data_IF_141804709361
#
_entry.id   IF_141804709361
#
_cell.length_a   1.000
_cell.length_b   1.000
_cell.length_c   1.000
_cell.angle_alpha   90.00
_cell.angle_beta   90.00
_cell.angle_gamma   90.00
#
_symmetry.space_group_name_H-M   'P 1'
#
loop_
_entity.id
_entity.type
_entity.pdbx_description
1 polymer ?
#
# COMPACT_ATOMS: atom_id res chain seq x y z
N UNK A 1 -3.84 69.73 13.90
CA UNK A 1 -4.48 68.22 13.43
C UNK A 1 -3.98 67.93 12.23
N UNK A 2 -2.58 67.63 12.07
CA UNK A 2 -1.55 67.38 11.14
C UNK A 2 -0.31 66.95 11.67
N UNK A 3 -0.21 65.90 12.50
CA UNK A 3 0.63 64.98 12.64
C UNK A 3 -0.08 63.52 12.71
N UNK A 4 -0.25 62.91 11.80
CA UNK A 4 -0.71 61.51 11.53
C UNK A 4 -1.19 61.03 10.47
N UNK A 5 -0.06 61.39 9.43
CA UNK A 5 0.37 60.65 7.90
C UNK A 5 1.74 60.12 7.72
N UNK A 6 2.43 60.33 8.90
CA UNK A 6 3.99 60.00 8.56
C UNK A 6 4.11 58.18 9.25
N UNK A 7 3.26 57.32 9.00
CA UNK A 7 3.56 55.95 9.74
C UNK A 7 2.94 54.97 8.60
N UNK A 8 2.47 54.71 7.36
CA UNK A 8 2.08 53.92 6.51
C UNK A 8 3.06 53.81 5.43
N UNK A 9 4.54 53.79 5.69
CA UNK A 9 5.45 53.22 4.84
C UNK A 9 6.36 52.03 5.31
N UNK A 10 5.53 51.20 5.73
CA UNK A 10 5.97 49.92 6.41
C UNK A 10 5.27 48.65 5.58
N UNK A 11 5.12 47.95 4.42
CA UNK A 11 4.73 46.62 4.27
C UNK A 11 4.70 46.27 2.86
N UNK A 12 4.91 47.95 1.97
CA UNK A 12 5.12 47.41 0.70
C UNK A 12 6.11 46.77 0.00
N UNK A 13 5.64 45.58 -1.05
CA UNK A 13 6.70 44.95 -1.61
C UNK A 13 8.14 45.67 -1.77
N UNK A 14 9.53 44.98 -1.49
CA UNK A 14 10.13 45.85 -2.41
C UNK A 14 10.57 45.40 -3.95
N UNK A 15 11.08 46.95 -4.64
CA UNK A 15 11.51 47.21 -6.09
C UNK A 15 11.97 46.15 -6.48
N UNK A 16 12.58 44.85 -5.81
CA UNK A 16 13.42 43.98 -6.43
C UNK A 16 12.48 42.95 -6.51
N UNK A 17 11.44 42.57 -5.56
CA UNK A 17 10.81 41.54 -5.32
C UNK A 17 9.67 41.68 -6.25
N UNK A 18 9.00 43.16 -6.46
CA UNK A 18 8.03 43.63 -7.63
C UNK A 18 8.71 43.04 -9.10
N UNK A 19 9.97 43.20 -9.24
CA UNK A 19 10.14 43.05 -10.63
C UNK A 19 10.68 41.49 -11.04
N UNK A 20 11.37 40.78 -9.75
CA UNK A 20 11.63 39.40 -10.09
C UNK A 20 10.03 38.70 -10.70
N UNK A 21 8.71 38.92 -9.69
CA UNK A 21 7.47 38.45 -9.87
C UNK A 21 7.09 38.96 -11.52
N UNK A 22 7.51 40.04 -11.89
CA UNK A 22 6.73 40.29 -12.82
C UNK A 22 7.79 39.72 -13.85
N UNK A 23 9.05 39.43 -13.56
CA UNK A 23 9.56 38.63 -14.73
C UNK A 23 9.26 37.15 -14.82
N UNK A 24 9.02 36.29 -13.61
CA UNK A 24 8.68 34.94 -13.72
C UNK A 24 6.75 34.87 -13.56
N UNK A 25 6.10 36.10 -13.72
CA UNK A 25 4.93 36.01 -14.52
C UNK A 25 4.64 34.57 -15.01
N UNK A 26 5.32 34.38 -16.35
CA UNK A 26 4.93 33.53 -17.00
C UNK A 26 5.08 31.98 -16.86
N UNK A 27 6.05 31.92 -15.86
CA UNK A 27 6.61 30.51 -15.35
C UNK A 27 5.49 30.39 -14.17
N UNK A 28 5.18 31.64 -13.55
CA UNK A 28 4.31 30.93 -12.54
C UNK A 28 2.70 30.69 -13.09
N UNK A 29 2.55 31.67 -14.08
CA UNK A 29 1.45 30.91 -15.01
C UNK A 29 1.35 29.64 -15.26
N UNK A 30 2.91 29.14 -15.70
CA UNK A 30 2.81 27.86 -16.38
C UNK A 30 2.92 26.73 -15.77
N UNK A 31 2.98 26.82 -14.05
CA UNK A 31 3.16 25.78 -13.29
C UNK A 31 1.95 25.88 -12.45
N UNK A 32 1.29 27.45 -12.25
CA UNK A 32 0.62 26.83 -10.92
C UNK A 32 -0.80 27.36 -11.78
N UNK A 33 -1.85 26.11 -11.61
CA UNK A 33 -3.31 26.56 -12.39
C UNK A 33 -4.09 26.56 -11.00
N UNK A 34 -4.34 27.83 -10.65
CA UNK A 34 -5.51 28.86 -10.02
C UNK A 34 -6.76 27.55 -9.76
N UNK A 35 -6.65 26.70 -9.61
CA UNK A 35 -8.56 26.53 -9.08
C UNK A 35 -9.23 26.70 -8.15
N UNK A 36 -10.31 26.31 -7.97
CA UNK A 36 -11.18 27.24 -6.75
C UNK A 36 -10.62 26.73 -5.44
N UNK A 37 -9.93 25.41 -5.31
CA UNK A 37 -8.99 25.05 -3.73
C UNK A 37 -8.11 26.07 -3.58
N UNK A 38 -7.21 25.94 -4.31
CA UNK A 38 -5.70 26.95 -4.62
C UNK A 38 -6.35 28.08 -4.56
N UNK A 39 -7.25 28.72 -4.68
CA UNK A 39 -7.48 30.14 -4.59
C UNK A 39 -8.18 30.19 -2.73
N UNK A 40 -8.97 29.21 -2.48
CA UNK A 40 -9.36 29.09 -1.16
C UNK A 40 -7.98 28.90 -0.62
N UNK A 41 -7.13 28.35 -0.65
CA UNK A 41 -5.50 27.98 0.11
C UNK A 41 -4.90 29.22 0.40
N UNK A 42 -5.34 30.12 -1.08
CA UNK A 42 -4.45 31.35 -1.08
C UNK A 42 -4.94 32.32 -0.31
N UNK A 43 -6.60 32.48 -0.17
CA UNK A 43 -7.18 33.66 0.60
C UNK A 43 -7.38 32.94 2.68
N UNK A 44 -7.11 31.58 2.86
CA UNK A 44 -6.76 31.16 4.07
C UNK A 44 -5.37 31.42 4.62
N UNK A 45 -4.17 31.54 3.68
CA UNK A 45 -2.90 32.11 3.74
C UNK A 45 -3.01 33.46 4.20
N UNK A 46 -4.25 33.93 3.29
CA UNK A 46 -3.84 35.76 3.08
C UNK A 46 -3.21 36.13 2.18
N UNK A 47 -3.47 35.38 0.90
CA UNK A 47 -2.15 35.75 0.17
C UNK A 47 -3.23 36.21 -1.21
N UNK A 48 -4.21 36.54 -1.10
CA UNK A 48 -5.33 36.74 -1.56
C UNK A 48 -6.40 37.49 -1.03
N UNK A 49 -7.25 38.55 -1.17
CA UNK A 49 -8.39 39.09 -0.29
C UNK A 49 -9.44 38.49 -1.32
N UNK A 50 -10.68 38.72 -0.24
CA UNK A 50 -12.13 38.06 -1.01
C UNK A 50 -12.20 38.80 -2.42
N UNK A 51 -11.84 40.21 -2.20
CA UNK A 51 -12.58 40.96 -3.50
C UNK A 51 -11.18 40.55 -4.51
N UNK A 52 -10.06 40.32 -4.18
CA UNK A 52 -8.85 39.74 -5.60
C UNK A 52 -9.42 38.77 -6.22
N UNK A 53 -10.20 37.75 -5.18
CA UNK A 53 -10.17 36.36 -5.56
C UNK A 53 -11.62 36.04 -6.34
N UNK A 54 -12.40 37.58 -6.37
CA UNK A 54 -13.66 37.40 -7.32
C UNK A 54 -13.24 38.10 -8.76
N UNK A 55 -12.23 39.17 -8.87
CA UNK A 55 -12.09 39.46 -9.77
C UNK A 55 -10.70 38.17 -10.49
N UNK A 56 -10.14 37.64 -9.81
CA UNK A 56 -9.00 36.30 -10.30
C UNK A 56 -10.60 35.49 -11.08
N UNK A 57 -11.27 35.36 -10.41
CA UNK A 57 -12.40 34.12 -10.83
C UNK A 57 -13.19 34.52 -12.47
N UNK A 58 -13.19 35.93 -12.66
CA UNK A 58 -13.70 37.08 -13.69
C UNK A 58 -12.79 36.32 -15.02
N UNK A 59 -11.51 36.14 -14.75
CA UNK A 59 -10.69 36.04 -16.04
C UNK A 59 -11.16 34.28 -16.65
N UNK A 60 -11.00 34.04 -17.86
CA UNK A 60 -11.53 33.14 -18.24
C UNK A 60 -10.46 32.31 -18.84
N UNK A 61 -9.24 32.39 -18.44
CA UNK A 61 -7.96 31.64 -19.18
C UNK A 61 -6.96 31.98 -17.97
N UNK A 62 -6.09 30.53 -17.96
CA UNK A 62 -5.71 30.59 -16.08
C UNK A 62 -4.00 31.33 -16.49
N UNK A 63 -3.62 31.77 -17.07
CA UNK A 63 -2.77 32.76 -17.28
C UNK A 63 -3.43 34.34 -17.04
N UNK A 64 -4.32 34.84 -17.26
CA UNK A 64 -4.95 36.01 -16.94
C UNK A 64 -5.33 35.96 -15.50
N UNK A 65 -5.86 35.13 -15.29
CA UNK A 65 -5.90 34.48 -13.54
C UNK A 65 -4.70 35.00 -12.86
N UNK A 66 -3.47 34.64 -13.22
CA UNK A 66 -2.51 34.62 -12.52
C UNK A 66 -2.44 35.87 -12.85
N UNK A 67 -2.02 36.44 -13.86
CA UNK A 67 -1.53 38.08 -14.32
C UNK A 67 -2.38 39.10 -13.13
N UNK A 68 -4.00 38.38 -12.88
CA UNK A 68 -4.80 39.23 -12.46
C UNK A 68 -4.10 39.15 -10.59
N UNK A 69 -4.28 37.67 -10.12
CA UNK A 69 -3.73 37.96 -8.94
C UNK A 69 -2.39 38.55 -8.73
N UNK A 70 -1.28 38.72 -9.42
CA UNK A 70 -0.08 38.86 -9.85
C UNK A 70 0.18 40.39 -9.43
N UNK A 71 -1.27 41.30 -9.92
CA UNK A 71 -1.52 42.36 -9.92
C UNK A 71 -1.79 43.38 -9.09
N UNK A 72 -2.43 42.62 -8.41
CA UNK A 72 -3.66 42.90 -6.85
C UNK A 72 -2.21 42.10 -5.60
N UNK A 73 -1.73 41.02 -5.88
CA UNK A 73 -0.48 40.63 -4.85
C UNK A 73 0.14 41.60 -3.97
N UNK A 74 1.44 42.53 -5.01
CA UNK A 74 2.26 43.60 -3.96
C UNK A 74 1.53 44.29 -3.18
N UNK A 75 0.01 44.60 -3.46
CA UNK A 75 -0.19 45.75 -2.76
C UNK A 75 -1.24 45.38 -1.34
N UNK A 76 -1.22 44.19 -0.86
CA UNK A 76 -1.19 43.12 0.29
C UNK A 76 -0.78 43.72 1.56
N UNK A 77 -1.53 44.19 2.51
CA UNK A 77 -0.62 44.64 4.14
C UNK A 77 0.21 43.73 4.65
N UNK A 78 1.03 42.83 3.83
CA UNK A 78 2.15 41.72 5.25
C UNK A 78 3.34 42.45 5.18
N UNK A 79 3.67 41.45 6.28
CA UNK A 79 5.45 42.24 6.48
C UNK A 79 6.56 41.88 5.46
N UNK A 80 5.69 40.61 4.72
CA UNK A 80 7.17 39.31 3.91
C UNK A 80 6.20 39.01 3.06
N UNK A 81 5.78 39.87 2.11
CA UNK A 81 5.03 39.13 1.00
C UNK A 81 5.28 38.11 0.26
N UNK A 82 6.88 38.35 -0.31
CA UNK A 82 7.48 37.52 -1.15
C UNK A 82 7.84 36.44 -0.93
N UNK A 83 8.19 36.53 0.46
CA UNK A 83 8.32 35.16 1.07
C UNK A 83 7.12 34.23 1.46
N UNK A 84 6.38 34.96 1.80
CA UNK A 84 4.63 34.19 2.45
C UNK A 84 4.58 33.06 1.06
N UNK A 85 4.88 33.79 0.10
CA UNK A 85 4.23 33.60 -1.42
C UNK A 85 5.31 32.34 -1.78
N UNK A 86 6.29 32.32 -1.73
CA UNK A 86 7.54 31.42 -1.67
C UNK A 86 7.17 30.25 -1.09
N UNK A 87 6.73 30.57 0.24
CA UNK A 87 6.66 29.43 1.03
C UNK A 87 5.23 28.74 0.71
N UNK A 88 4.27 29.17 0.90
CA UNK A 88 3.00 28.76 0.30
C UNK A 88 3.14 27.97 -1.60
N UNK A 89 4.38 28.87 -2.27
CA UNK A 89 4.19 27.69 -3.14
C UNK A 89 5.05 26.46 -3.07
N UNK A 90 5.73 26.51 -2.61
CA UNK A 90 6.72 24.84 -1.77
C UNK A 90 6.04 24.08 -1.50
N UNK A 91 4.50 24.99 -0.73
CA UNK A 91 3.17 23.44 -0.86
C UNK A 91 3.00 22.81 -1.83
N UNK A 92 2.72 23.74 -3.24
CA UNK A 92 1.73 23.12 -4.21
C UNK A 92 2.64 22.84 -5.63
N UNK A 93 4.19 23.31 -5.46
CA UNK A 93 4.62 23.22 -6.38
C UNK A 93 6.36 23.10 -6.09
N UNK A 94 6.79 21.78 -6.30
CA UNK A 94 8.18 21.24 -6.09
C UNK A 94 9.47 22.56 -5.59
N UNK A 95 9.24 23.39 -7.19
CA UNK A 95 10.42 24.35 -7.82
C UNK A 95 9.97 25.44 -7.45
N UNK A 96 8.92 26.05 -7.59
CA UNK A 96 8.67 27.49 -8.33
C UNK A 96 8.98 28.27 -7.04
N UNK A 97 9.17 28.62 -5.80
CA UNK A 97 9.11 28.76 -4.51
C UNK A 97 10.77 28.91 -4.46
N UNK A 98 11.54 27.82 -4.73
CA UNK A 98 12.87 28.64 -4.98
C UNK A 98 13.18 28.50 -6.36
N UNK A 99 12.46 28.76 -7.32
CA UNK A 99 13.29 29.44 -8.77
C UNK A 99 13.01 30.93 -8.12
N UNK A 100 11.97 31.65 -7.70
CA UNK A 100 11.86 32.34 -7.07
C UNK A 100 12.94 33.07 -5.93
N UNK A 101 13.35 32.57 -4.89
CA UNK A 101 14.16 32.65 -3.94
C UNK A 101 15.63 32.94 -4.65
N UNK A 102 16.00 32.03 -5.54
CA UNK A 102 17.40 32.10 -6.25
C UNK A 102 17.01 33.10 -7.13
N UNK A 103 16.96 33.72 -8.13
CA UNK A 103 16.15 34.76 -8.64
C UNK A 103 15.91 35.70 -7.87
N UNK A 104 15.14 36.33 -6.93
CA UNK A 104 15.61 37.32 -5.89
C UNK A 104 16.95 37.27 -5.38
N UNK A 105 17.79 35.77 -4.95
CA UNK A 105 19.10 36.32 -4.62
C UNK A 105 19.83 37.14 -5.58
N UNK A 106 19.60 36.47 -6.45
CA UNK A 106 20.69 37.01 -8.09
C UNK A 106 20.57 38.32 -8.54
N UNK A 107 19.13 38.77 -8.03
CA UNK A 107 19.17 40.42 -8.15
C UNK A 107 19.44 40.82 -7.01
N UNK A 108 19.25 40.56 -5.71
CA UNK A 108 20.18 41.34 -4.44
C UNK A 108 21.47 41.45 -4.50
N UNK A 109 21.99 40.11 -5.08
CA UNK A 109 23.37 40.52 -5.01
C UNK A 109 23.96 41.73 -6.08
N UNK A 110 22.92 41.98 -7.09
CA UNK A 110 23.39 42.94 -8.19
C UNK A 110 24.81 42.29 -8.97
N UNK A 111 24.59 41.13 -9.75
CA UNK A 111 25.44 40.17 -9.93
C UNK A 111 27.14 40.06 -9.36
N UNK A 112 26.85 40.15 -7.96
CA UNK A 112 27.82 39.50 -7.04
C UNK A 112 27.74 37.88 -6.83
N UNK A 113 26.72 37.17 -7.76
CA UNK A 113 26.68 36.02 -7.60
C UNK A 113 27.95 35.16 -7.62
N UNK A 114 28.88 34.32 -6.90
CA UNK A 114 29.87 33.78 -7.25
C UNK A 114 29.77 32.44 -8.48
N UNK A 115 30.19 32.91 -10.01
CA UNK A 115 29.73 32.12 -11.17
C UNK A 115 31.20 31.46 -10.95
N UNK A 116 30.73 29.89 -11.02
CA UNK A 116 31.45 28.86 -11.29
C UNK A 116 32.23 28.87 -12.02
N UNK A 117 33.79 28.97 -12.12
CA UNK A 117 34.41 29.65 -13.47
C UNK A 117 34.49 28.25 -14.85
N UNK A 118 33.90 26.99 -14.77
CA UNK A 118 33.60 26.34 -16.23
C UNK A 118 32.08 27.18 -16.21
N UNK A 119 31.29 27.32 -15.44
CA UNK A 119 30.25 28.10 -16.57
C UNK A 119 30.62 29.46 -17.28
N UNK A 120 31.29 30.31 -16.33
CA UNK A 120 31.60 31.43 -17.40
C UNK A 120 32.71 30.83 -18.49
N UNK A 121 33.32 29.82 -18.81
CA UNK A 121 33.75 29.76 -20.15
C UNK A 121 32.89 29.07 -20.53
N UNK A 122 31.67 28.19 -20.61
CA UNK A 122 30.65 28.14 -21.44
C UNK A 122 29.80 29.07 -21.69
N UNK A 123 28.94 29.93 -21.05
CA UNK A 123 28.95 31.57 -21.46
C UNK A 123 29.64 31.96 -22.50
N UNK A 124 30.98 32.01 -22.21
CA UNK A 124 31.78 32.66 -23.28
C UNK A 124 31.46 31.89 -24.64
N UNK A 125 31.74 30.36 -24.41
CA UNK A 125 32.02 29.48 -25.87
C UNK A 125 30.60 29.37 -26.21
N UNK A 126 29.55 29.55 -25.81
CA UNK A 126 28.26 30.03 -26.13
C UNK A 126 27.90 31.17 -27.11
N UNK A 127 28.26 32.32 -26.43
CA UNK A 127 28.21 33.32 -26.94
C UNK A 127 29.20 34.01 -28.30
N UNK A 128 30.10 33.00 -28.01
CA UNK A 128 31.74 33.10 -29.57
C UNK A 128 30.99 32.21 -30.48
N UNK A 129 29.90 31.33 -30.21
CA UNK A 129 29.82 30.39 -31.34
C UNK A 129 28.75 31.24 -32.14
N UNK A 130 27.45 31.81 -31.26
CA UNK A 130 26.47 31.84 -31.88
C UNK A 130 26.05 33.59 -32.40
N UNK A 131 27.15 34.37 -31.59
CA UNK A 131 27.85 35.70 -32.34
C UNK A 131 29.27 36.44 -32.01
N UNK A 132 30.43 35.80 -31.94
CA UNK A 132 31.43 35.91 -32.32
C UNK A 132 31.41 36.50 -33.47
N UNK A 133 31.29 36.16 -34.94
CA UNK A 133 31.41 36.67 -35.84
C UNK A 133 30.20 37.93 -36.25
N UNK A 134 29.63 37.73 -35.37
CA UNK A 134 28.72 38.98 -35.56
C UNK A 134 28.96 40.37 -35.67
N UNK A 135 28.83 41.18 -36.73
CA UNK A 135 29.04 42.73 -36.73
C UNK A 135 27.54 43.27 -36.59
N UNK A 136 26.41 42.47 -36.04
CA UNK A 136 25.28 43.43 -35.88
C UNK A 136 25.52 43.72 -34.21
N UNK A 137 25.98 43.16 -33.37
CA UNK A 137 26.24 43.05 -32.04
C UNK A 137 27.86 43.60 -31.76
N UNK A 138 27.40 44.72 -30.89
CA UNK A 138 28.92 45.01 -30.25
C UNK A 138 29.70 44.28 -29.38
N UNK A 139 30.81 44.18 -29.09
CA UNK A 139 31.76 43.64 -28.09
C UNK A 139 31.00 44.12 -26.39
N UNK A 140 30.33 45.01 -26.87
CA UNK A 140 29.40 45.33 -25.14
C UNK A 140 28.05 44.29 -25.08
N UNK A 141 27.66 44.25 -25.92
CA UNK A 141 26.72 43.63 -25.99
C UNK A 141 26.58 42.50 -26.05
N UNK A 142 27.72 41.73 -26.88
CA UNK A 142 28.43 40.63 -26.55
C UNK A 142 28.50 40.24 -25.12
N UNK A 143 29.68 41.16 -24.27
CA UNK A 143 29.45 40.88 -23.12
C UNK A 143 28.59 40.73 -22.09
N UNK A 144 27.75 41.79 -22.17
CA UNK A 144 26.46 42.11 -21.49
C UNK A 144 25.49 40.37 -21.82
N UNK A 145 25.36 40.37 -23.23
CA UNK A 145 24.50 39.05 -23.34
C UNK A 145 25.27 37.66 -22.92
N UNK A 146 27.10 37.63 -22.64
CA UNK A 146 27.38 36.25 -22.10
C UNK A 146 27.49 36.72 -20.69
N UNK A 147 27.41 38.05 -19.76
CA UNK A 147 27.01 37.97 -18.32
C UNK A 147 25.62 37.82 -17.78
N UNK A 148 24.66 38.23 -19.11
CA UNK A 148 23.36 37.51 -18.92
C UNK A 148 23.68 35.76 -18.84
N UNK A 149 23.78 34.99 -19.73
CA UNK A 149 24.00 33.50 -19.92
C UNK A 149 24.53 33.29 -18.61
N UNK A 150 25.61 33.50 -18.00
CA UNK A 150 26.33 33.22 -16.74
C UNK A 150 25.63 32.98 -15.98
N UNK A 151 24.74 33.99 -15.59
CA UNK A 151 24.13 34.66 -14.31
C UNK A 151 22.55 33.14 -14.67
N UNK A 152 22.42 33.30 -15.79
CA UNK A 152 21.01 32.44 -15.82
C UNK A 152 21.40 30.59 -15.74
N UNK A 153 22.91 30.80 -15.98
CA UNK A 153 23.28 29.22 -16.12
C UNK A 153 23.47 29.03 -14.87
N UNK A 154 24.18 29.85 -13.69
CA UNK A 154 24.62 29.80 -12.68
C UNK A 154 23.20 29.56 -11.49
N UNK A 155 21.68 30.32 -11.85
CA UNK A 155 21.04 29.93 -11.23
C UNK A 155 20.04 28.39 -11.96
N UNK A 156 20.38 27.83 -12.86
CA UNK A 156 19.99 27.11 -13.00
C UNK A 156 20.38 25.98 -12.32
N UNK A 157 21.65 25.95 -12.21
CA UNK A 157 22.64 24.88 -11.44
C UNK A 157 22.37 24.67 -10.10
N UNK A 158 21.64 25.95 -9.04
CA UNK A 158 21.58 25.81 -8.07
C UNK A 158 20.16 25.36 -7.90
N UNK A 159 19.27 25.74 -8.78
CA UNK A 159 17.75 25.05 -8.80
C UNK A 159 17.93 23.65 -9.11
N UNK A 160 19.21 23.00 -9.99
CA UNK A 160 19.09 21.46 -10.24
C UNK A 160 19.68 20.89 -9.01
N UNK A 161 20.66 21.66 -8.66
CA UNK A 161 21.28 21.53 -6.94
C UNK A 161 20.84 21.21 -5.77
N UNK A 162 19.47 21.84 -5.71
CA UNK A 162 18.24 21.85 -4.68
C UNK A 162 17.43 20.67 -5.22
N UNK A 163 16.81 20.80 -6.21
CA UNK A 163 16.39 19.47 -6.67
C UNK A 163 16.65 18.08 -6.90
N UNK A 164 17.99 17.73 -7.03
CA UNK A 164 18.95 16.93 -6.68
C UNK A 164 18.62 16.24 -5.27
N UNK A 165 19.17 17.54 -4.65
CA UNK A 165 19.11 16.98 -3.07
C UNK A 165 17.74 16.92 -1.99
N UNK A 166 16.36 17.54 -2.68
CA UNK A 166 15.63 16.87 -2.48
C UNK A 166 15.20 15.46 -3.57
N UNK A 167 15.57 15.19 -4.44
CA UNK A 167 15.06 13.56 -5.10
C UNK A 167 15.93 12.51 -4.33
N UNK A 168 17.38 13.19 -3.92
CA UNK A 168 18.14 12.45 -2.92
C UNK A 168 17.48 11.88 -1.55
N UNK A 169 17.37 12.72 -1.20
CA UNK A 169 16.37 12.43 0.63
C UNK A 169 15.26 11.87 0.34
N UNK A 170 14.35 12.04 -0.30
CA UNK A 170 13.02 10.90 -1.17
C UNK A 170 13.54 9.70 -1.27
N UNK A 171 14.30 9.52 -2.11
CA UNK A 171 14.60 8.53 -2.33
C UNK A 171 15.63 7.35 -1.00
N UNK A 172 16.41 8.15 -0.44
CA UNK A 172 16.81 7.73 1.15
C UNK A 172 15.90 7.14 1.83
N UNK A 173 14.61 7.76 2.14
CA UNK A 173 13.39 7.92 3.23
C UNK A 173 12.40 6.76 2.40
N UNK A 174 12.67 6.39 1.01
CA UNK A 174 11.70 5.87 0.38
C UNK A 174 12.78 4.39 0.46
N UNK A 175 13.93 4.08 0.66
CA UNK A 175 15.01 2.98 0.53
C UNK A 175 14.85 2.93 2.06
N UNK A 176 14.77 3.37 2.77
CA UNK A 176 14.45 3.39 4.64
C UNK A 176 12.87 2.61 4.42
N UNK A 177 11.83 3.05 4.43
CA UNK A 177 10.28 2.46 4.55
C UNK A 177 10.51 1.01 3.50
N UNK A 178 11.24 1.21 2.74
CA UNK A 178 11.85 -0.26 2.16
C UNK A 178 12.17 -1.80 2.88
N UNK A 179 13.50 -0.71 3.21
CA UNK A 179 14.11 -1.64 4.01
C UNK A 179 13.53 -2.43 5.77
N UNK A 180 12.96 -1.43 6.15
CA UNK A 180 11.80 -1.52 7.63
C UNK A 180 10.47 -2.58 7.23
N UNK A 181 10.42 -2.51 5.48
CA UNK A 181 9.10 -3.79 5.34
C UNK A 181 10.01 -4.81 5.20
N UNK A 182 11.06 -5.13 4.68
CA UNK A 182 11.94 -6.10 4.13
C UNK A 182 12.36 -7.07 5.93
N UNK A 183 12.58 -6.36 6.79
CA UNK A 183 13.23 -6.26 8.51
C UNK A 183 11.05 -7.30 8.63
N UNK A 184 10.15 -6.29 8.24
CA UNK A 184 8.83 -6.74 8.95
C UNK A 184 8.71 -8.12 8.35
N UNK A 185 8.89 -7.88 7.21
CA UNK A 185 8.73 -9.53 6.72
C UNK A 185 9.19 -10.55 6.92
N UNK A 186 10.87 -10.43 6.92
CA UNK A 186 11.32 -11.37 7.58
C UNK A 186 11.27 -11.78 9.10
N UNK A 187 10.67 -10.96 10.03
CA UNK A 187 10.10 -11.02 11.17
C UNK A 187 8.74 -12.11 11.10
N UNK A 188 8.22 -11.59 10.20
CA UNK A 188 6.70 -12.39 9.91
C UNK A 188 7.13 -13.72 9.70
N UNK A 189 7.97 -13.99 8.72
CA UNK A 189 8.44 -15.52 8.17
C UNK A 189 9.17 -16.20 9.61
N UNK A 190 10.15 -15.46 10.40
CA UNK A 190 10.50 -16.01 11.41
C UNK A 190 9.34 -16.30 12.39
N UNK A 191 8.06 -15.70 12.60
CA UNK A 191 7.00 -16.01 13.26
C UNK A 191 6.41 -17.01 12.81
N UNK A 192 6.20 -17.34 11.59
CA UNK A 192 5.14 -18.08 10.86
C UNK A 192 5.96 -19.60 10.76
N UNK A 193 7.64 -19.70 10.29
CA UNK A 193 8.78 -21.23 10.50
C UNK A 193 8.17 -21.44 12.32
N UNK A 194 8.79 -20.06 13.34
CA UNK A 194 7.86 -20.33 14.22
C UNK A 194 7.09 -21.59 14.84
N UNK A 195 6.00 -20.99 14.50
CA UNK A 195 4.65 -21.09 14.41
C UNK A 195 4.06 -22.68 14.13
N UNK A 196 4.68 -23.18 12.68
CA UNK A 196 4.93 -23.81 11.96
C UNK A 196 6.00 -25.01 12.99
N UNK A 197 6.93 -24.45 13.53
CA UNK A 197 7.81 -25.37 14.05
C UNK A 197 6.90 -26.17 15.48
N UNK A 198 6.64 -25.09 16.38
CA UNK A 198 5.90 -25.44 17.80
C UNK A 198 4.54 -26.36 17.54
N UNK A 199 4.01 -26.34 16.45
CA UNK A 199 3.00 -26.65 16.03
C UNK A 199 3.00 -27.94 15.10
N UNK A 200 4.32 -28.55 14.84
CA UNK A 200 4.49 -29.61 13.57
C UNK A 200 4.19 -30.76 14.22
N UNK A 201 3.41 -31.00 15.39
CA UNK A 201 3.36 -32.01 15.84
C UNK A 201 1.34 -32.30 16.04
N UNK A 202 1.01 -31.14 16.26
CA UNK A 202 -0.48 -31.41 15.85
C UNK A 202 -1.22 -30.89 14.66
N UNK A 203 -0.14 -30.10 13.54
CA UNK A 203 -0.28 -29.89 11.82
C UNK A 203 -0.11 -31.46 11.44
N UNK A 204 1.40 -32.48 11.83
CA UNK A 204 1.25 -33.89 11.50
C UNK A 204 -0.16 -35.25 11.97
N UNK A 205 0.17 -34.76 12.92
CA UNK A 205 -1.43 -35.70 14.02
C UNK A 205 -2.44 -35.58 13.09
N UNK A 206 -2.86 -34.83 12.77
CA UNK A 206 -4.15 -34.27 11.56
C UNK A 206 -3.74 -34.62 10.30
N UNK A 207 -2.85 -35.23 9.82
CA UNK A 207 -2.42 -35.99 8.74
C UNK A 207 -2.05 -37.54 8.85
N UNK A 208 -2.48 -38.00 9.74
CA UNK A 208 -1.59 -39.43 10.18
C UNK A 208 -3.08 -39.73 10.47
N UNK A 209 -4.38 -40.32 9.81
CA UNK A 209 -4.76 -41.21 9.66
C UNK A 209 -5.52 -42.19 8.80
N UNK A 210 -4.33 -42.45 8.30
CA UNK A 210 -4.20 -43.91 6.98
C UNK A 210 -3.10 -44.66 7.72
N UNK A 211 -2.59 -45.38 9.03
CA UNK A 211 -2.21 -46.63 9.09
C UNK A 211 -3.15 -47.19 10.40
N UNK A 212 -3.59 -48.48 10.13
CA UNK A 212 -4.13 -49.36 10.61
C UNK A 212 -3.91 -49.25 12.43
N UNK A 213 -5.44 -50.03 13.30
CA UNK A 213 -4.74 -49.84 14.60
C UNK A 213 -4.16 -51.87 14.51
N UNK A 214 -3.35 -51.52 15.09
CA UNK A 214 -2.48 -53.33 15.97
C UNK A 214 -3.05 -52.87 17.48
N UNK A 215 -3.49 -53.81 18.34
CA UNK A 215 -4.08 -54.31 19.42
C UNK A 215 -3.32 -53.48 21.06
N UNK A 216 -2.90 -52.89 21.79
CA UNK A 216 -3.26 -53.89 22.85
C UNK A 216 -2.88 -52.76 24.06
N UNK A 217 -3.98 -52.57 25.18
CA UNK A 217 -3.32 -52.70 26.69
C UNK A 217 -3.05 -51.14 27.44
N UNK A 218 -3.76 -50.69 27.67
CA UNK A 218 -3.83 -50.15 29.37
C UNK A 218 -2.87 -48.92 29.51
N UNK A 219 -3.28 -47.93 30.44
CA UNK A 219 -2.81 -46.88 31.32
C UNK A 219 -2.11 -45.38 31.28
N UNK A 220 -2.73 -44.36 31.56
CA UNK A 220 -1.78 -43.40 31.89
C UNK A 220 -2.38 -42.34 31.77
N UNK A 221 -3.03 -41.50 33.06
CA UNK A 221 -3.24 -40.22 32.81
C UNK A 221 -2.09 -39.54 32.60
N UNK A 222 -3.03 -38.31 31.77
CA UNK A 222 -2.55 -37.00 31.21
C UNK A 222 -3.49 -35.72 30.98
N UNK A 223 -4.46 -35.51 31.95
CA UNK A 223 -5.17 -33.92 31.34
C UNK A 223 -3.58 -32.82 30.96
N UNK A 224 -3.84 -32.37 29.95
CA UNK A 224 -3.71 -31.33 29.25
C UNK A 224 -4.62 -30.67 28.67
N UNK A 225 -4.89 -29.80 29.19
CA UNK A 225 -5.66 -28.69 28.13
C UNK A 225 -5.04 -28.08 27.45
N UNK A 226 -5.68 -28.36 26.07
CA UNK A 226 -5.02 -27.64 25.21
C UNK A 226 -6.50 -26.11 24.55
N UNK A 227 -5.45 -25.09 25.06
CA UNK A 227 -6.73 -23.73 24.68
C UNK A 227 -7.27 -23.86 23.63
N UNK A 228 -8.44 -23.89 23.25
CA UNK A 228 -9.27 -23.58 21.90
C UNK A 228 -8.92 -22.85 20.77
N UNK A 229 -8.01 -23.52 20.17
CA UNK A 229 -7.22 -22.95 18.62
C UNK A 229 -8.30 -22.36 17.89
N UNK A 230 -8.37 -20.99 17.56
CA UNK A 230 -9.86 -20.46 16.95
C UNK A 230 -9.38 -20.41 15.86
N UNK A 231 -9.62 -21.72 14.69
CA UNK A 231 -9.13 -21.14 13.16
C UNK A 231 -9.80 -20.90 12.50
N UNK A 232 -10.46 -19.70 13.24
CA UNK A 232 -11.13 -18.05 12.54
C UNK A 232 -9.92 -17.69 11.97
N UNK A 233 -8.99 -16.96 12.96
CA UNK A 233 -8.22 -15.93 13.16
C UNK A 233 -7.21 -16.54 12.23
N UNK A 234 -6.62 -18.21 11.67
CA UNK A 234 -5.68 -18.19 11.28
C UNK A 234 -6.31 -18.16 9.36
N UNK A 235 -7.36 -18.41 9.10
CA UNK A 235 -7.70 -17.85 7.59
C UNK A 235 -8.26 -16.26 7.57
N UNK A 236 -8.65 -15.90 8.12
CA UNK A 236 -8.83 -14.21 8.11
C UNK A 236 -7.18 -13.63 8.15
N UNK A 237 -5.95 -14.26 8.90
CA UNK A 237 -4.64 -13.68 9.15
C UNK A 237 -4.14 -14.04 7.04
N UNK A 238 -4.32 -15.39 6.98
CA UNK A 238 -4.74 -15.14 5.85
C UNK A 238 -4.76 -15.03 4.43
N UNK A 239 -5.91 -14.78 4.59
CA UNK A 239 -6.64 -13.58 3.43
C UNK A 239 -6.52 -12.78 3.31
N UNK A 240 -6.26 -12.25 4.38
CA UNK A 240 -5.28 -10.59 4.50
C UNK A 240 -3.91 -10.31 4.17
N UNK A 241 -3.19 -11.59 4.25
CA UNK A 241 -1.68 -11.46 3.53
C UNK A 241 -2.11 -11.69 1.87
N UNK A 242 -2.80 -12.76 1.75
CA UNK A 242 -2.98 -13.00 0.19
C UNK A 242 -3.24 -11.47 -0.54
N UNK A 243 -4.38 -10.64 0.46
CA UNK A 243 -4.63 -9.45 0.05
C UNK A 243 -3.57 -8.40 -0.48
N UNK A 244 -3.07 -8.43 0.39
CA UNK A 244 -1.44 -7.18 0.50
C UNK A 244 -0.93 -7.98 -0.87
N UNK A 245 -0.49 -8.88 -0.99
CA UNK A 245 -0.14 -9.42 -1.72
C UNK A 245 -0.49 -9.21 -3.52
N UNK A 246 -1.89 -9.24 -3.78
CA UNK A 246 -2.69 -8.14 -4.81
C UNK A 246 -2.22 -7.33 -4.84
N UNK A 247 -2.63 -6.57 -3.68
CA UNK A 247 -2.06 -5.04 -3.92
C UNK A 247 -1.08 -4.55 -4.30
N UNK A 248 0.29 -5.38 -3.57
CA UNK A 248 1.51 -5.41 -4.28
C UNK A 248 1.77 -5.15 -6.09
N UNK A 249 1.26 -6.84 -6.19
CA UNK A 249 1.33 -6.86 -7.55
C UNK A 249 0.47 -5.84 -8.82
N UNK A 250 -0.69 -5.09 -8.07
CA UNK A 250 -1.28 -4.21 -9.03
C UNK A 250 -0.26 -3.34 -9.18
N UNK A 251 -0.08 -2.63 -7.84
CA UNK A 251 1.18 -1.67 -8.00
C UNK A 251 2.40 -1.82 -9.15
N UNK A 252 3.09 -2.97 -9.11
CA UNK A 252 4.53 -2.99 -9.59
C UNK A 252 3.66 -3.27 -11.35
N UNK A 253 2.33 -3.85 -11.77
CA UNK A 253 1.78 -3.40 -12.82
C UNK A 253 1.81 -2.34 -13.48
N UNK A 254 1.37 -1.61 -12.37
CA UNK A 254 0.91 -0.20 -12.98
C UNK A 254 2.34 0.94 -13.55
N UNK A 255 3.15 0.82 -12.28
CA UNK A 255 5.15 1.17 -12.89
C UNK A 255 5.43 0.61 -13.86
N UNK A 256 5.00 -0.34 -14.32
CA UNK A 256 5.61 -0.90 -15.52
C UNK A 256 4.75 -0.21 -16.64
N UNK A 257 3.68 -0.05 -17.07
CA UNK A 257 2.59 0.79 -17.79
C UNK A 257 3.22 2.35 -17.70
N UNK A 258 3.91 2.72 -16.86
CA UNK A 258 4.34 4.16 -16.28
C UNK A 258 5.43 4.49 -17.41
N UNK A 259 6.47 3.34 -17.18
CA UNK A 259 7.77 3.30 -17.95
C UNK A 259 7.81 3.01 -19.32
N UNK A 260 6.80 2.13 -19.56
CA UNK A 260 6.73 1.88 -21.22
C UNK A 260 6.23 2.98 -22.13
N UNK A 261 5.23 4.24 -21.15
CA UNK A 261 5.23 4.91 -21.41
C UNK A 261 6.13 6.09 -21.74
N UNK A 262 7.12 6.15 -20.59
CA UNK A 262 7.89 6.96 -20.23
C UNK A 262 8.98 6.46 -21.92
N UNK A 263 9.55 5.64 -22.13
CA UNK A 263 10.05 4.97 -23.40
C UNK A 263 9.65 5.65 -24.55
N UNK A 264 8.55 5.17 -24.73
CA UNK A 264 7.82 5.83 -25.98
C UNK A 264 7.79 7.27 -26.31
N UNK A 265 7.68 8.27 -24.88
CA UNK A 265 7.90 9.87 -25.12
C UNK A 265 9.14 9.72 -25.79
N UNK A 266 9.97 9.20 -24.97
CA UNK A 266 11.71 9.50 -25.33
C UNK A 266 12.03 9.32 -26.63
N UNK A 267 11.47 8.17 -27.27
CA UNK A 267 11.74 7.60 -28.70
C UNK A 267 11.17 8.75 -29.80
N UNK A 268 9.76 9.69 -29.38
CA UNK A 268 9.64 10.16 -30.14
C UNK A 268 10.35 12.22 -30.32
N UNK A 269 11.04 11.68 -28.97
CA UNK A 269 11.93 12.93 -29.01
C UNK A 269 13.11 12.66 -29.72
N UNK A 270 13.04 11.76 -29.72
CA UNK A 270 14.86 11.28 -31.01
C UNK A 270 14.98 11.62 -31.92
N UNK A 271 13.52 11.20 -32.76
CA UNK A 271 12.84 11.24 -33.94
C UNK A 271 12.57 12.59 -34.96
N UNK A 272 12.85 13.68 -34.03
CA UNK A 272 12.81 15.08 -34.04
C UNK A 272 13.77 15.11 -35.25
N UNK A 273 13.42 15.65 -36.59
CA UNK A 273 13.91 16.46 -37.93
C UNK A 273 14.72 17.88 -37.74
N UNK A 274 15.90 17.96 -37.14
CA UNK A 274 16.30 18.99 -37.46
C UNK A 274 17.66 19.45 -36.96
N UNK A 275 18.94 18.87 -37.29
CA UNK A 275 20.29 18.67 -36.56
C UNK A 275 21.25 18.34 -37.82
N UNK A 276 22.35 19.26 -37.57
CA UNK A 276 23.64 19.25 -38.32
C UNK A 276 24.37 18.50 -38.04
N UNK A 277 24.90 18.10 -39.12
CA UNK A 277 25.82 16.85 -39.57
C UNK A 277 26.80 16.26 -38.78
N UNK A 278 27.77 17.28 -38.01
CA UNK A 278 28.37 17.10 -37.23
C UNK A 278 27.94 16.28 -35.53
N UNK A 279 27.55 16.84 -35.75
CA UNK A 279 26.64 16.19 -34.39
C UNK A 279 25.96 14.95 -34.48
N UNK A 280 25.55 14.60 -35.48
CA UNK A 280 24.59 13.57 -35.61
C UNK A 280 25.78 12.27 -36.30
N UNK A 281 26.62 12.60 -36.31
CA UNK A 281 28.19 11.22 -36.17
C UNK A 281 27.95 10.65 -35.03
N UNK A 282 28.52 11.69 -33.90
CA UNK A 282 29.32 11.62 -32.94
C UNK A 282 28.02 11.11 -31.79
N UNK A 283 26.55 12.03 -31.73
CA UNK A 283 25.34 10.96 -31.18
C UNK A 283 24.95 9.71 -32.31
N UNK A 284 25.29 9.39 -33.28
CA UNK A 284 24.66 8.47 -34.09
C UNK A 284 25.41 7.31 -33.44
N UNK A 285 27.19 7.42 -33.31
CA UNK A 285 27.77 6.38 -32.91
C UNK A 285 27.15 5.69 -31.21
N UNK A 286 27.19 6.78 -30.64
CA UNK A 286 26.55 6.88 -28.94
C UNK A 286 25.41 5.81 -29.27
N UNK A 287 24.23 6.65 -29.93
CA UNK A 287 22.88 6.12 -30.15
C UNK A 287 22.92 4.64 -30.79
N UNK A 288 24.08 4.47 -31.25
CA UNK A 288 24.08 2.79 -32.19
C UNK A 288 24.89 1.91 -31.08
N UNK A 289 25.73 2.10 -30.25
CA UNK A 289 25.91 1.73 -29.07
C UNK A 289 24.95 1.43 -27.68
N UNK A 290 24.21 2.58 -27.68
CA UNK A 290 23.39 3.09 -26.59
C UNK A 290 21.86 1.52 -27.07
N UNK A 291 21.85 1.28 -28.65
CA UNK A 291 20.49 0.69 -29.28
C UNK A 291 20.75 -0.83 -29.49
N UNK A 292 22.29 -0.50 -29.23
CA UNK A 292 22.92 -2.54 -28.66
C UNK A 292 22.72 -2.66 -28.02
N UNK A 293 22.74 -1.93 -26.77
CA UNK A 293 22.51 -2.37 -25.44
C UNK A 293 21.38 -2.45 -25.23
N UNK A 294 20.47 -1.62 -26.01
CA UNK A 294 19.10 -1.86 -25.69
C UNK A 294 18.18 -2.77 -26.24
N UNK A 295 18.53 -3.40 -27.27
CA UNK A 295 18.76 -4.57 -27.95
C UNK A 295 18.82 -5.75 -27.00
N UNK A 296 20.19 -5.97 -26.52
CA UNK A 296 20.54 -6.88 -25.39
C UNK A 296 19.97 -7.04 -24.52
N UNK A 297 19.28 -5.24 -23.86
CA UNK A 297 18.23 -5.39 -22.62
C UNK A 297 16.83 -5.78 -23.18
N UNK A 298 16.19 -5.92 -24.26
CA UNK A 298 14.99 -6.49 -24.64
C UNK A 298 15.12 -7.91 -24.81
N UNK A 299 16.30 -8.14 -25.28
CA UNK A 299 16.07 -10.06 -25.52
C UNK A 299 15.91 -10.33 -23.94
N UNK A 300 16.86 -10.00 -23.45
CA UNK A 300 16.66 -10.18 -21.66
C UNK A 300 15.37 -10.13 -21.49
N UNK A 301 14.66 -9.00 -21.65
CA UNK A 301 13.11 -8.97 -20.96
C UNK A 301 12.66 -9.90 -21.69
N UNK A 302 12.70 -10.04 -22.70
CA UNK A 302 11.47 -11.23 -23.52
C UNK A 302 12.16 -12.96 -22.73
N UNK A 303 13.50 -13.02 -22.81
CA UNK A 303 13.44 -13.90 -21.66
C UNK A 303 12.95 -14.16 -20.64
N UNK A 304 12.72 -13.32 -20.13
CA UNK A 304 12.64 -13.07 -18.52
C UNK A 304 10.85 -13.18 -18.60
N UNK A 305 10.45 -12.66 -19.62
CA UNK A 305 9.04 -12.69 -19.86
C UNK A 305 8.31 -14.03 -19.86
N UNK A 306 9.17 -14.87 -20.97
CA UNK A 306 9.02 -16.01 -20.87
C UNK A 306 9.35 -17.10 -19.96
N UNK A 307 9.86 -16.88 -19.10
CA UNK A 307 10.22 -17.42 -17.94
C UNK A 307 9.14 -17.10 -16.65
N UNK A 308 8.74 -15.98 -16.68
CA UNK A 308 7.74 -15.58 -15.65
C UNK A 308 5.71 -16.29 -16.58
N UNK A 309 5.85 -16.06 -17.86
CA UNK A 309 4.57 -16.97 -18.63
C UNK A 309 4.80 -18.60 -17.94
N UNK A 310 6.11 -19.25 -17.94
CA UNK A 310 6.27 -20.39 -17.43
C UNK A 310 6.34 -20.82 -16.02
N UNK A 311 6.51 -19.88 -15.24
CA UNK A 311 5.96 -19.93 -13.89
C UNK A 311 4.64 -19.91 -13.48
N UNK A 312 3.86 -18.58 -14.16
CA UNK A 312 2.21 -18.38 -13.68
C UNK A 312 1.69 -19.22 -14.68
N UNK A 313 1.99 -20.15 -15.79
CA UNK A 313 1.50 -21.52 -16.12
C UNK A 313 1.55 -22.94 -15.26
N UNK A 314 2.66 -22.65 -14.60
CA UNK A 314 3.05 -23.95 -13.50
C UNK A 314 2.02 -23.53 -12.19
N UNK A 315 1.85 -22.42 -12.01
CA UNK A 315 1.56 -21.66 -10.69
C UNK A 315 -0.06 -22.15 -11.22
N UNK A 316 -0.65 -21.42 -12.01
CA UNK A 316 -2.13 -22.17 -12.36
C UNK A 316 -2.40 -23.52 -12.17
N UNK A 317 -1.43 -24.60 -12.77
CA UNK A 317 -1.50 -25.87 -12.87
C UNK A 317 -1.62 -26.66 -11.13
N UNK A 318 -0.91 -26.03 -10.59
CA UNK A 318 -0.85 -26.13 -9.00
C UNK A 318 -1.74 -25.81 -8.65
N UNK A 319 -2.63 -24.69 -8.52
CA UNK A 319 -3.87 -23.85 -7.67
C UNK A 319 -4.74 -25.06 -8.46
N UNK A 320 -5.01 -25.24 -9.82
CA UNK A 320 -6.13 -26.06 -9.71
C UNK A 320 -5.97 -27.77 -9.82
N UNK A 321 -4.95 -28.51 -9.28
CA UNK A 321 -4.80 -29.48 -8.27
C UNK A 321 -5.09 -29.72 -6.84
N UNK A 322 -4.75 -28.45 -6.57
CA UNK A 322 -5.42 -27.97 -5.15
C UNK A 322 -6.78 -28.11 -5.30
N UNK A 323 -7.65 -26.77 -5.98
CA UNK A 323 -9.13 -27.17 -6.22
C UNK A 323 -9.55 -28.08 -6.47
N UNK A 324 -9.06 -29.31 -7.15
CA UNK A 324 -9.46 -30.37 -7.32
C UNK A 324 -9.63 -31.86 -5.85
N UNK A 325 -8.29 -31.37 -5.38
CA UNK A 325 -8.08 -31.88 -3.83
C UNK A 325 -9.34 -31.40 -3.34
N UNK A 326 -9.18 -30.43 -2.83
CA UNK A 326 -10.33 -29.64 -1.84
C UNK A 326 -11.78 -30.15 -2.54
N UNK A 327 -12.13 -30.11 -3.61
CA UNK A 327 -13.58 -30.82 -3.96
C UNK A 327 -13.63 -32.27 -4.00
N UNK A 328 -12.62 -32.78 -3.81
CA UNK A 328 -12.31 -34.50 -3.78
C UNK A 328 -13.20 -34.82 -1.92
N UNK A 329 -12.14 -33.89 -1.19
CA UNK A 329 -12.10 -33.71 0.27
C UNK A 329 -13.26 -33.20 0.71
N UNK A 330 -14.05 -32.58 0.19
CA UNK A 330 -15.43 -31.81 0.03
C UNK A 330 -16.47 -33.04 0.00
N UNK A 331 -16.62 -33.54 -1.13
CA UNK A 331 -17.40 -35.31 -1.66
C UNK A 331 -17.35 -35.96 -0.49
N UNK A 332 -16.48 -36.25 0.21
CA UNK A 332 -15.65 -37.46 1.19
C UNK A 332 -16.14 -37.14 2.46
N UNK A 333 -15.96 -35.61 2.94
CA UNK A 333 -16.61 -35.06 4.18
C UNK A 333 -18.29 -34.96 3.97
N UNK A 334 -18.34 -35.24 2.77
CA UNK A 334 -19.98 -34.99 3.02
C UNK A 334 -20.73 -36.25 3.08
N UNK A 335 -20.35 -37.39 2.04
CA UNK A 335 -20.03 -38.44 2.79
C UNK A 335 -20.41 -39.29 4.22
N UNK A 336 -19.25 -39.33 5.10
CA UNK A 336 -18.95 -39.12 6.77
C UNK A 336 -20.11 -38.51 7.33
N UNK A 337 -20.53 -37.05 6.74
CA UNK A 337 -21.49 -36.57 7.50
C UNK A 337 -22.97 -37.02 7.25
N UNK A 338 -23.42 -38.07 6.03
CA UNK A 338 -24.55 -38.64 5.77
C UNK A 338 -24.19 -40.19 6.69
N UNK A 339 -22.86 -40.50 6.85
CA UNK A 339 -22.85 -41.57 7.98
C UNK A 339 -23.14 -41.44 9.32
N UNK A 340 -22.48 -40.16 9.62
CA UNK A 340 -22.56 -40.16 10.97
C UNK A 340 -23.58 -39.94 11.16
N UNK A 341 -24.85 -38.99 10.59
CA UNK A 341 -26.41 -38.86 10.24
C UNK A 341 -26.82 -39.94 10.86
N UNK A 342 -26.55 -40.83 9.85
CA UNK A 342 -27.45 -42.61 9.60
C UNK A 342 -27.23 -42.87 11.75
N UNK A 343 -25.93 -42.91 11.52
CA UNK A 343 -25.08 -43.73 13.04
C UNK A 343 -26.17 -43.09 14.05
N UNK A 344 -26.04 -41.82 14.10
CA UNK A 344 -26.90 -41.05 15.22
C UNK A 344 -28.24 -41.63 15.21
N UNK A 345 -29.42 -41.38 14.05
CA UNK A 345 -30.19 -42.14 14.04
C UNK A 345 -30.46 -43.60 14.90
N UNK A 346 -29.47 -44.31 14.47
CA UNK A 346 -29.76 -45.49 14.61
C UNK A 346 -29.22 -45.74 16.17
N UNK A 347 -28.36 -44.83 16.70
CA UNK A 347 -27.96 -44.76 18.33
C UNK A 347 -29.18 -44.39 19.25
N UNK A 348 -30.06 -43.16 18.87
CA UNK A 348 -31.31 -42.73 19.19
C UNK A 348 -32.34 -44.17 19.00
N UNK A 349 -32.50 -44.94 17.92
CA UNK A 349 -33.56 -45.98 17.93
C UNK A 349 -32.71 -47.07 19.01
N UNK A 350 -31.69 -47.56 19.15
CA UNK A 350 -31.21 -48.51 20.32
C UNK A 350 -31.24 -47.64 21.47
N UNK A 351 -31.38 -46.36 22.06
CA UNK A 351 -31.71 -46.02 23.18
C UNK A 351 -33.13 -46.35 23.16
N UNK A 352 -34.15 -45.66 22.54
CA UNK A 352 -35.23 -45.75 22.30
C UNK A 352 -35.82 -47.12 22.91
N UNK A 353 -35.00 -48.22 22.17
CA UNK A 353 -35.41 -49.65 22.17
C UNK A 353 -35.08 -50.31 23.93
N UNK A 354 -33.99 -50.04 24.04
CA UNK A 354 -33.32 -50.28 25.86
C UNK A 354 -33.93 -49.44 26.59
N UNK A 355 -34.44 -48.27 26.34
CA UNK A 355 -35.84 -47.90 27.24
C UNK A 355 -37.03 -48.26 27.83
N UNK A 356 -37.87 -48.68 26.45
CA UNK A 356 -39.13 -49.54 26.56
C UNK A 356 -38.59 -51.21 27.11
N UNK A 357 -37.62 -51.97 26.80
CA UNK A 357 -36.71 -52.83 27.49
C UNK A 357 -36.56 -52.86 28.75
N UNK A 358 -36.02 -51.89 29.27
CA UNK A 358 -36.11 -51.58 30.56
C UNK A 358 -37.14 -51.64 31.45
N UNK A 359 -38.31 -50.49 31.00
CA UNK A 359 -39.48 -50.61 31.02
C UNK A 359 -40.20 -51.37 31.09
N UNK A 360 -40.16 -52.73 30.28
CA UNK A 360 -41.21 -54.13 30.00
C UNK A 360 -40.12 -55.22 31.16
N UNK A 361 -39.07 -55.03 31.51
CA UNK A 361 -38.20 -55.69 32.83
C UNK A 361 -38.58 -55.19 34.26
N UNK A 362 -38.42 -54.32 34.62
CA UNK A 362 -39.10 -53.43 35.85
C UNK A 362 -40.90 -53.95 35.97
N UNK A 363 -41.61 -53.34 34.68
CA UNK A 363 -42.83 -54.15 35.01
C UNK A 363 -43.23 -55.93 35.39
N UNK A 364 -42.22 -56.32 34.76
CA UNK A 364 -42.00 -57.95 34.87
C UNK A 364 -41.71 -58.12 36.13
N UNK A 365 -41.05 -57.37 36.72
CA UNK A 365 -40.28 -57.52 37.83
C UNK A 365 -41.00 -57.22 39.35
N UNK A 366 -41.89 -56.33 39.06
CA UNK A 366 -43.25 -56.02 39.69
C UNK A 366 -44.24 -57.31 39.59
N UNK A 367 -44.45 -57.43 38.46
CA UNK A 367 -45.57 -59.09 38.72
C UNK A 367 -44.69 -60.10 39.49
N UNK A 368 -43.53 -60.41 38.96
CA UNK A 368 -42.67 -61.49 40.04
C UNK A 368 -42.99 -61.41 41.39
N UNK A 369 -42.43 -60.18 41.96
CA UNK A 369 -42.58 -59.90 43.40
C UNK A 369 -43.82 -59.63 44.09
N UNK A 370 -44.89 -59.35 43.39
CA UNK A 370 -46.43 -59.57 43.27
C UNK A 370 -46.86 -61.25 43.81
N UNK A 371 -46.04 -62.13 42.64
CA UNK A 371 -46.04 -63.37 42.86
C UNK A 371 -45.80 -64.56 43.74
N UNK A 372 -44.38 -63.73 43.86
CA UNK A 372 -43.57 -64.33 45.47
C UNK A 372 -44.09 -63.80 46.41
N UNK A 373 -44.48 -62.32 46.79
CA UNK A 373 -45.77 -62.16 47.76
C UNK A 373 -46.30 -63.23 48.17
N UNK A 374 -47.60 -63.41 46.84
CA UNK A 374 -48.78 -64.30 46.87
C UNK A 374 -47.90 -65.67 47.47
N UNK A 375 -46.71 -65.83 47.14
CA UNK A 375 -46.72 -67.27 47.48
C UNK A 375 -46.31 -67.36 48.53
N UNK A 376 -45.20 -67.21 49.37
CA UNK A 376 -45.05 -66.92 50.55
C UNK A 376 -46.03 -66.41 51.36
N UNK A 377 -47.25 -66.11 51.19
CA UNK A 377 -48.89 -65.92 51.80
C UNK A 377 -49.39 -66.89 52.11
N UNK A 378 -49.20 -67.92 50.66
CA UNK A 378 -50.21 -68.70 50.61
C UNK A 378 -49.24 -69.95 51.28
N UNK A 379 -47.79 -69.93 51.49
CA UNK A 379 -47.07 -70.89 52.46
C UNK A 379 -47.19 -70.78 53.48
N UNK A 380 -47.65 -69.90 54.39
CA UNK A 380 -47.62 -69.23 55.74
C UNK A 380 -48.95 -69.80 56.13
N UNK A 381 -50.07 -69.51 55.24
CA UNK A 381 -51.46 -69.91 55.71
C UNK A 381 -51.88 -71.28 55.39
N UNK A 382 -51.02 -71.76 54.63
CA UNK A 382 -51.10 -73.60 54.94
C UNK A 382 -50.09 -74.14 55.72
N UNK A 383 -49.12 -73.54 56.56
CA UNK A 383 -48.38 -74.13 57.36
C UNK A 383 -49.18 -73.66 58.88
N UNK A 384 -50.00 -72.59 58.29
CA UNK A 384 -50.86 -72.75 59.91
C UNK A 384 -52.22 -73.28 59.99
N UNK A 385 -52.84 -73.52 58.76
CA UNK A 385 -53.29 -74.57 58.53
C UNK A 385 -53.46 -76.07 58.98
N UNK A 386 -52.05 -76.04 58.25
CA UNK A 386 -51.87 -77.99 59.16
C UNK A 386 -50.97 -77.67 60.70
N UNK A 387 -50.77 -76.78 60.98
CA UNK A 387 -50.80 -76.48 62.63
C UNK A 387 -52.04 -76.54 63.30
N UNK A 388 -53.20 -75.68 62.95
CA UNK A 388 -54.50 -75.78 63.69
C UNK A 388 -55.06 -77.49 63.55
N UNK A 389 -54.71 -78.41 62.28
CA UNK A 389 -55.41 -79.31 61.93
C UNK A 389 -54.58 -80.58 62.69
N UNK A 390 -53.11 -80.62 62.98
CA UNK A 390 -52.78 -80.93 64.28
C UNK A 390 -53.30 -81.08 65.54
N UNK A 391 -53.41 -79.48 65.85
CA UNK A 391 -54.03 -79.56 67.84
C UNK A 391 -55.37 -80.01 67.27
N UNK A 392 -56.30 -79.86 66.46
CA UNK A 392 -57.70 -80.43 66.49
C UNK A 392 -57.71 -82.29 66.45
N UNK A 393 -56.60 -82.73 66.00
CA UNK A 393 -55.99 -83.84 66.04
C UNK A 393 -55.40 -84.83 67.02
N UNK A 394 -55.32 -83.61 68.41
CA UNK A 394 -54.60 -83.94 69.26
C UNK A 394 -55.43 -83.77 70.03
N UNK A 395 -56.61 -82.90 70.38
CA UNK A 395 -57.92 -82.95 71.43
C UNK A 395 -59.09 -83.96 71.04
N UNK A 396 -58.81 -84.38 70.07
CA UNK A 396 -59.80 -86.14 69.69
C UNK A 396 -59.26 -86.68 70.09
N UNK A 397 -58.34 -87.07 70.75
CA UNK A 397 -57.73 -88.41 71.47
C UNK A 397 -57.60 -88.04 72.86
#
# INVERSE_FOLDING_TARGET
MFQQEAKKKGNEMNKVEKRVLRRKRFTIASQVTLSEDFLNDLLETGLITQQGREQVKVENNNVARVERWMEAFPHLDRKHPFSDLCTFLDSHSTLLGDDLRIELKAEKSGNAYKVEEWIRREAEALVQRDFGNSRRLSEMDKRDIRFLVESRMQMMQELWKKQRSRSAGILEDEIATKMNYRENAQELVKKVNSFLRVNKKALKSNVSFAEEPETSEMNGQRSRRQPAFDDRNLVTQLNSTIQSLIDISNQCIMELDELKRERARTVDVIKMKDRTQAVDEEITKILEGRATEVDDLEEKVSTMEDKIAKLENNLQKTIRRAAEEENSHKKELEKLRCHLHVSKEKIQELEENIERTTQEMLNTNERYDKLRNKSEMLEKTRRLGFKADNKQKQKRK
#
